data_IF_242459287559
#
_entry.id   IF_242459287559
#
_cell.length_a   1.000
_cell.length_b   1.000
_cell.length_c   1.000
_cell.angle_alpha   90.00
_cell.angle_beta   90.00
_cell.angle_gamma   90.00
#
_symmetry.space_group_name_H-M   'P 1'
#
loop_
_entity.id
_entity.type
_entity.pdbx_description
1 polymer ?
#
# COMPACT_ATOMS: atom_id res chain seq x y z
N UNK A 1 -31.91 -24.70 -10.52
CA UNK A 1 -31.36 -24.07 -11.31
C UNK A 1 -30.83 -22.53 -11.10
N UNK A 2 -29.83 -22.49 -10.41
CA UNK A 2 -29.41 -21.32 -9.83
C UNK A 2 -27.89 -21.25 -10.28
N UNK A 3 -27.09 -22.24 -10.80
CA UNK A 3 -25.81 -22.39 -11.00
C UNK A 3 -24.89 -22.19 -12.26
N UNK A 4 -25.56 -21.82 -13.08
CA UNK A 4 -25.23 -21.75 -14.46
C UNK A 4 -24.63 -20.30 -14.54
N UNK A 5 -24.93 -19.10 -14.31
CA UNK A 5 -24.67 -17.86 -13.83
C UNK A 5 -23.00 -17.94 -13.36
N UNK A 6 -22.64 -18.68 -12.13
CA UNK A 6 -21.30 -18.72 -12.03
C UNK A 6 -20.57 -19.87 -12.42
N UNK A 7 -20.76 -21.17 -13.19
CA UNK A 7 -20.49 -21.67 -13.96
C UNK A 7 -19.49 -20.82 -15.52
N UNK A 8 -20.17 -19.72 -15.53
CA UNK A 8 -19.61 -19.35 -17.21
C UNK A 8 -18.66 -18.07 -16.91
N UNK A 9 -17.97 -17.93 -15.18
CA UNK A 9 -16.87 -16.87 -15.36
C UNK A 9 -16.13 -16.90 -15.78
N UNK A 10 -15.35 -18.04 -16.52
CA UNK A 10 -14.35 -18.59 -17.45
C UNK A 10 -14.18 -17.61 -18.58
N UNK A 11 -15.86 -17.46 -19.17
CA UNK A 11 -15.77 -16.35 -20.54
C UNK A 11 -15.24 -14.88 -20.18
N UNK A 12 -15.44 -14.40 -18.97
CA UNK A 12 -15.33 -13.22 -18.66
C UNK A 12 -13.84 -12.69 -18.15
N UNK A 13 -13.30 -14.05 -18.03
CA UNK A 13 -11.47 -13.68 -17.76
C UNK A 13 -10.56 -13.82 -19.01
N UNK A 14 -9.54 -13.18 -18.76
CA UNK A 14 -8.66 -12.68 -20.09
C UNK A 14 -7.25 -13.75 -19.78
N UNK A 15 -7.45 -15.32 -20.50
CA UNK A 15 -6.61 -15.99 -20.32
C UNK A 15 -4.78 -15.23 -20.89
N UNK A 16 -5.30 -14.15 -21.42
CA UNK A 16 -3.87 -13.84 -21.31
C UNK A 16 -3.00 -13.13 -20.32
N UNK A 17 -4.24 -12.88 -18.96
CA UNK A 17 -3.48 -11.71 -17.99
C UNK A 17 -3.61 -12.74 -17.05
N UNK A 18 -4.27 -14.27 -17.16
CA UNK A 18 -4.73 -15.15 -15.84
C UNK A 18 -3.50 -15.46 -14.45
N UNK A 19 -2.27 -15.25 -15.51
CA UNK A 19 -1.19 -15.58 -14.52
C UNK A 19 -0.10 -14.81 -14.34
N UNK A 20 -0.88 -13.13 -14.26
CA UNK A 20 0.29 -12.38 -14.46
C UNK A 20 -0.63 -10.88 -13.49
N UNK A 21 0.13 -10.51 -12.56
CA UNK A 21 -0.06 -9.73 -12.02
C UNK A 21 -0.12 -8.57 -12.71
N UNK A 22 -1.23 -7.14 -13.18
CA UNK A 22 -0.57 -6.00 -13.29
C UNK A 22 0.25 -5.77 -12.95
N UNK A 23 0.82 -4.81 -14.08
CA UNK A 23 2.18 -3.99 -13.59
C UNK A 23 1.69 -2.87 -12.20
N UNK A 24 1.05 -2.26 -12.24
CA UNK A 24 0.79 -1.02 -11.75
C UNK A 24 0.38 -1.36 -10.15
N UNK A 25 -0.05 -2.80 -10.38
CA UNK A 25 0.20 -3.55 -8.86
C UNK A 25 1.04 -3.85 -7.93
N UNK A 26 2.60 -4.24 -8.94
CA UNK A 26 3.35 -4.44 -8.43
C UNK A 26 4.25 -3.43 -8.31
N UNK A 27 4.00 -2.09 -8.76
CA UNK A 27 4.56 -0.62 -8.55
C UNK A 27 4.60 -0.18 -7.62
N UNK A 28 2.73 -0.27 -7.06
CA UNK A 28 2.05 0.28 -6.04
C UNK A 28 3.05 -0.68 -4.45
N UNK A 29 2.91 -1.92 -4.95
CA UNK A 29 3.27 -3.17 -4.11
C UNK A 29 4.86 -3.01 -3.46
N UNK A 30 5.69 -3.10 -4.48
CA UNK A 30 7.35 -2.64 -4.02
C UNK A 30 7.17 -0.38 -3.55
N UNK A 31 6.35 0.19 -3.71
CA UNK A 31 5.99 1.49 -3.71
C UNK A 31 6.18 1.37 -2.14
N UNK A 32 4.77 0.63 -1.83
CA UNK A 32 4.42 0.59 0.03
C UNK A 32 5.96 -0.18 0.69
N UNK A 33 6.21 -0.79 0.19
CA UNK A 33 7.43 -1.39 0.88
C UNK A 33 8.49 -0.49 1.45
N UNK A 34 8.97 0.30 0.14
CA UNK A 34 10.04 1.14 0.08
C UNK A 34 8.81 2.73 1.28
N UNK A 35 7.83 2.82 1.00
CA UNK A 35 7.40 3.69 1.95
C UNK A 35 7.30 3.04 2.80
N UNK A 36 6.87 1.85 3.72
CA UNK A 36 6.93 1.23 4.90
C UNK A 36 8.62 1.45 5.55
N UNK A 37 9.24 1.06 4.86
CA UNK A 37 10.87 1.28 4.68
C UNK A 37 11.14 2.46 5.85
N UNK A 38 10.79 3.65 4.95
CA UNK A 38 10.96 4.97 5.00
C UNK A 38 10.63 5.57 6.48
N UNK A 39 8.74 5.02 6.22
CA UNK A 39 8.11 5.40 7.34
C UNK A 39 8.83 5.09 8.77
N UNK A 40 9.13 3.67 9.22
CA UNK A 40 9.73 3.53 10.11
C UNK A 40 11.12 4.41 10.23
N UNK A 41 11.93 4.41 9.37
CA UNK A 41 12.98 5.03 10.09
C UNK A 41 12.30 6.87 9.91
N UNK A 42 12.13 6.99 9.55
CA UNK A 42 11.57 8.65 10.18
C UNK A 42 10.58 8.91 11.30
N UNK A 43 9.90 7.73 11.46
CA UNK A 43 8.64 8.24 12.76
C UNK A 43 9.24 7.24 13.88
N UNK A 44 10.38 6.42 13.91
CA UNK A 44 10.68 5.82 15.03
C UNK A 44 11.86 6.61 15.88
N UNK A 45 10.94 6.83 16.90
CA UNK A 45 12.31 7.85 18.00
C UNK A 45 13.80 7.40 18.31
N UNK A 46 13.78 5.87 18.37
CA UNK A 46 15.32 5.57 18.78
C UNK A 46 16.28 6.03 17.12
N UNK A 47 15.73 5.76 15.93
CA UNK A 47 15.82 5.96 14.69
C UNK A 47 16.27 7.25 14.32
N UNK A 48 15.34 8.22 14.10
CA UNK A 48 15.08 9.83 13.97
C UNK A 48 15.26 10.78 15.04
N UNK A 49 15.09 10.32 16.21
CA UNK A 49 14.81 11.57 17.48
C UNK A 49 13.18 12.18 17.28
N UNK A 50 12.58 11.56 16.51
CA UNK A 50 11.24 11.97 16.07
C UNK A 50 10.30 11.56 17.18
N UNK A 51 9.33 12.70 17.86
CA UNK A 51 8.49 11.99 18.64
C UNK A 51 6.92 12.91 18.50
N UNK A 52 5.84 12.69 18.87
CA UNK A 52 4.89 13.30 19.03
C UNK A 52 4.40 14.73 19.57
N UNK A 53 5.48 14.70 20.67
CA UNK A 53 5.64 16.04 21.36
C UNK A 53 6.34 17.16 20.79
N UNK A 54 7.20 16.73 20.03
CA UNK A 54 8.04 17.80 19.53
C UNK A 54 7.70 18.77 18.30
N UNK A 55 6.88 17.58 17.78
CA UNK A 55 6.04 17.65 16.24
C UNK A 55 4.73 18.79 17.05
N UNK A 56 4.33 18.17 17.59
CA UNK A 56 3.15 19.10 18.36
C UNK A 56 3.88 20.19 19.02
N UNK A 57 4.89 20.55 19.54
CA UNK A 57 5.52 21.95 20.26
C UNK A 57 5.94 22.99 19.14
N UNK A 58 6.36 22.49 18.02
CA UNK A 58 6.37 23.02 16.65
C UNK A 58 5.33 23.44 15.94
N UNK A 59 4.17 23.01 15.52
CA UNK A 59 3.37 23.24 15.12
C UNK A 59 2.62 24.41 15.80
N UNK A 60 2.86 24.30 17.29
CA UNK A 60 2.50 25.64 18.09
C UNK A 60 3.39 26.98 17.71
N UNK A 61 4.52 26.92 17.90
CA UNK A 61 6.09 27.74 17.82
C UNK A 61 5.56 28.58 16.08
N UNK A 62 5.12 27.80 15.01
CA UNK A 62 4.48 28.59 14.03
C UNK A 62 3.70 28.66 13.58
N UNK A 63 2.96 28.91 14.75
CA UNK A 63 1.70 30.36 14.75
C UNK A 63 2.11 31.53 15.12
#
# INVERSE_FOLDING_TARGET
>A
MYNEEFDNLETFEREDTKNKLPIAWVILFVGLIIFGIYYVIAYTPAISGWSQEKAYLESIQKK
#
